data_IF_457843942503
#
_entry.id   IF_457843942503
#
_cell.length_a   1.000
_cell.length_b   1.000
_cell.length_c   1.000
_cell.angle_alpha   90.00
_cell.angle_beta   90.00
_cell.angle_gamma   90.00
#
_symmetry.space_group_name_H-M   'P 1'
#
loop_
_entity.id
_entity.type
_entity.pdbx_description
1 polymer ?
#
# COMPACT_ATOMS: atom_id res chain seq x y z
N UNK A 1 -7.31 18.59 -23.32
CA UNK A 1 -7.18 19.78 -23.17
C UNK A 1 -6.72 21.08 -24.23
N UNK A 2 -5.42 20.27 -24.36
CA UNK A 2 -4.26 20.96 -25.93
C UNK A 2 -5.49 21.39 -26.65
N UNK A 3 -6.35 20.31 -27.35
CA UNK A 3 -7.10 20.81 -28.54
C UNK A 3 -8.69 21.42 -28.23
N UNK A 4 -8.41 22.09 -26.91
CA UNK A 4 -9.54 22.35 -26.26
C UNK A 4 -9.78 23.08 -24.85
N UNK A 5 -8.53 24.26 -25.13
CA UNK A 5 -7.96 24.88 -23.68
C UNK A 5 -8.96 25.58 -23.07
N UNK A 6 -9.81 26.05 -23.74
CA UNK A 6 -10.99 26.84 -23.19
C UNK A 6 -12.06 26.20 -21.74
N UNK A 7 -11.78 25.02 -22.94
CA UNK A 7 -12.59 24.11 -22.30
C UNK A 7 -13.00 23.42 -20.96
N UNK A 8 -11.71 23.33 -21.25
CA UNK A 8 -10.71 22.31 -19.28
C UNK A 8 -9.77 23.34 -18.88
N UNK A 9 -9.68 22.77 -17.73
CA UNK A 9 -8.41 23.36 -16.60
C UNK A 9 -7.34 23.02 -17.18
N UNK A 10 -6.09 22.80 -16.50
CA UNK A 10 -4.79 22.35 -17.49
C UNK A 10 -4.48 21.41 -16.09
N UNK A 11 -5.44 20.28 -16.09
CA UNK A 11 -5.10 19.32 -14.86
C UNK A 11 -5.89 18.00 -15.15
N UNK A 12 -5.40 16.70 -15.16
CA UNK A 12 -6.09 15.53 -15.16
C UNK A 12 -6.39 14.90 -14.03
N UNK A 13 -7.32 14.92 -13.32
CA UNK A 13 -7.75 14.54 -12.14
C UNK A 13 -7.65 12.71 -11.99
N UNK A 14 -7.06 12.33 -11.23
CA UNK A 14 -6.74 10.63 -10.83
C UNK A 14 -5.45 10.27 -12.08
N UNK A 15 -4.24 11.12 -12.75
CA UNK A 15 -3.07 10.87 -13.09
C UNK A 15 -2.21 10.36 -12.19
N UNK A 16 -2.56 12.01 -11.19
CA UNK A 16 -0.74 11.39 -10.19
C UNK A 16 -1.70 11.16 -9.01
N UNK A 17 -3.08 11.83 -8.44
CA UNK A 17 -3.10 11.75 -7.00
C UNK A 17 -3.29 9.90 -6.78
N UNK A 18 -3.39 9.79 -5.59
CA UNK A 18 -3.09 8.62 -4.71
C UNK A 18 -2.32 7.73 -5.78
N UNK A 19 -0.92 8.08 -6.20
CA UNK A 19 0.06 7.65 -7.30
C UNK A 19 -0.82 6.82 -8.10
N UNK A 20 -1.81 7.61 -8.94
CA UNK A 20 -2.14 7.07 -10.01
C UNK A 20 -3.28 6.46 -9.53
N UNK A 21 -4.44 6.51 -10.76
CA UNK A 21 -5.84 5.46 -10.95
C UNK A 21 -6.07 5.43 -12.35
N UNK A 22 -7.06 4.65 -12.23
CA UNK A 22 -7.90 3.66 -13.42
C UNK A 22 -8.76 4.97 -13.89
N UNK A 23 -8.98 5.94 -13.96
CA UNK A 23 -10.41 6.66 -13.37
C UNK A 23 -9.75 8.47 -13.98
N UNK A 24 -9.81 8.61 -15.04
CA UNK A 24 -9.52 9.95 -15.49
C UNK A 24 -10.81 10.80 -15.56
N UNK A 25 -10.51 12.25 -15.09
CA UNK A 25 -11.12 13.04 -15.03
C UNK A 25 -10.77 14.67 -15.82
N UNK A 26 -11.81 14.92 -16.41
CA UNK A 26 -11.55 16.73 -17.06
C UNK A 26 -12.43 17.58 -16.63
N UNK A 27 -12.22 18.61 -16.47
CA UNK A 27 -13.24 19.67 -16.00
C UNK A 27 -12.90 21.03 -16.10
N UNK A 28 -14.19 21.83 -16.60
CA UNK A 28 -13.68 23.12 -16.90
C UNK A 28 -13.48 24.16 -15.86
N UNK A 29 -13.75 23.71 -14.38
CA UNK A 29 -13.82 24.10 -13.06
C UNK A 29 -12.96 23.41 -12.33
N UNK A 30 -12.42 24.00 -10.83
CA UNK A 30 -11.67 23.48 -10.30
C UNK A 30 -12.85 22.11 -9.41
N UNK A 31 -11.79 21.08 -9.75
CA UNK A 31 -12.07 20.23 -8.45
C UNK A 31 -12.94 20.24 -7.55
N UNK A 32 -12.59 20.97 -6.31
CA UNK A 32 -12.88 20.90 -5.74
C UNK A 32 -14.25 21.81 -5.80
N UNK A 33 -14.50 22.52 -6.30
CA UNK A 33 -15.87 23.32 -6.61
C UNK A 33 -16.86 22.11 -6.95
N UNK A 34 -16.66 21.05 -7.41
CA UNK A 34 -17.72 20.12 -7.91
C UNK A 34 -17.13 18.83 -6.86
N UNK A 35 -17.56 19.45 -5.88
CA UNK A 35 -17.29 18.11 -4.81
C UNK A 35 -16.16 17.26 -4.86
N UNK A 36 -15.19 17.51 -5.45
CA UNK A 36 -14.08 16.18 -5.49
C UNK A 36 -13.20 16.28 -4.45
N UNK A 37 -12.45 15.23 -3.67
CA UNK A 37 -11.92 15.34 -2.31
C UNK A 37 -10.91 16.05 -2.56
N UNK A 38 -10.05 16.67 -2.15
CA UNK A 38 -8.35 16.89 -2.15
C UNK A 38 -7.66 15.91 -1.90
N UNK A 39 -6.83 15.20 -2.85
CA UNK A 39 -6.05 13.95 -2.83
C UNK A 39 -4.57 14.37 -2.76
N UNK A 40 -3.80 13.46 -2.20
CA UNK A 40 -2.37 13.68 -2.36
C UNK A 40 -1.35 13.06 -3.48
N UNK A 41 -0.44 12.98 -3.34
CA UNK A 41 0.08 12.10 -4.33
C UNK A 41 0.81 11.12 -4.05
N UNK A 42 0.77 10.40 -2.76
CA UNK A 42 1.11 9.43 -2.39
C UNK A 42 0.29 8.02 -2.46
N UNK A 43 0.58 6.60 -3.34
CA UNK A 43 -0.39 5.65 -3.62
C UNK A 43 -0.93 5.52 -1.99
N UNK A 44 -2.14 5.49 -2.17
CA UNK A 44 -3.68 4.49 -1.39
C UNK A 44 -2.76 3.77 -0.32
N UNK A 45 -2.20 2.39 -0.68
CA UNK A 45 -1.81 1.44 -0.39
C UNK A 45 0.01 1.52 0.05
N UNK A 46 0.13 2.78 0.20
CA UNK A 46 1.83 3.08 0.30
C UNK A 46 2.23 2.79 2.45
N UNK A 47 1.37 2.71 2.88
CA UNK A 47 1.37 2.33 4.56
C UNK A 47 1.63 0.66 4.59
N UNK A 48 0.75 0.36 3.66
CA UNK A 48 -0.41 -0.94 4.23
C UNK A 48 1.17 -2.24 3.65
N UNK A 49 1.61 -1.83 2.12
CA UNK A 49 2.42 -2.35 1.40
C UNK A 49 3.77 -2.37 1.78
N UNK A 50 4.13 -1.11 2.63
CA UNK A 50 5.62 -1.11 3.10
C UNK A 50 5.48 -2.31 4.75
N UNK A 51 4.42 -1.72 5.18
CA UNK A 51 4.03 -2.86 6.28
C UNK A 51 4.15 -4.27 6.17
N UNK A 52 3.63 -5.25 4.98
CA UNK A 52 3.35 -6.14 4.39
C UNK A 52 4.63 -6.29 4.09
N UNK A 53 6.21 -5.63 3.26
CA UNK A 53 6.95 -5.83 2.87
C UNK A 53 7.90 -6.04 3.70
N UNK A 54 7.80 -5.20 5.37
CA UNK A 54 8.65 -5.47 6.42
C UNK A 54 8.53 -6.59 6.72
N UNK A 55 7.95 -7.06 7.35
CA UNK A 55 6.95 -8.38 8.14
C UNK A 55 7.36 -9.34 7.25
N UNK A 56 6.94 -9.41 5.74
CA UNK A 56 7.05 -10.78 5.20
C UNK A 56 8.36 -10.81 4.20
N UNK A 57 10.02 -9.61 4.77
CA UNK A 57 10.61 -9.40 3.63
C UNK A 57 11.37 -10.98 3.82
N UNK A 58 11.66 -11.38 2.25
CA UNK A 58 12.20 -12.82 2.32
C UNK A 58 11.79 -14.13 3.04
N UNK A 59 10.36 -13.51 3.86
CA UNK A 59 9.92 -14.61 4.98
C UNK A 59 10.78 -14.97 5.99
N UNK A 60 12.08 -14.26 6.17
CA UNK A 60 12.86 -14.70 7.06
C UNK A 60 12.14 -14.36 8.32
N UNK A 61 11.64 -13.59 8.99
CA UNK A 61 10.79 -12.56 10.35
C UNK A 61 9.93 -14.04 9.86
N UNK A 62 8.72 -14.44 9.68
CA UNK A 62 7.97 -15.83 9.75
C UNK A 62 8.88 -17.18 10.07
N UNK A 63 9.87 -17.60 9.39
CA UNK A 63 10.39 -18.43 9.20
C UNK A 63 11.49 -18.91 10.55
N UNK A 64 11.99 -17.64 11.08
CA UNK A 64 12.91 -17.13 12.04
C UNK A 64 12.16 -17.69 13.61
N UNK A 65 10.90 -17.54 13.27
CA UNK A 65 9.72 -17.48 14.52
C UNK A 65 9.37 -18.68 14.76
N UNK A 66 8.54 -19.83 13.56
CA UNK A 66 8.58 -20.86 13.41
C UNK A 66 10.09 -21.73 13.81
N UNK A 67 10.88 -21.33 13.62
CA UNK A 67 12.31 -22.56 13.40
C UNK A 67 12.58 -22.07 15.17
N UNK A 68 12.32 -21.13 16.35
CA UNK A 68 12.48 -20.84 17.67
C UNK A 68 11.61 -21.76 18.15
N UNK A 69 10.06 -21.76 17.82
CA UNK A 69 9.21 -22.40 18.59
C UNK A 69 9.31 -23.87 18.47
N UNK A 70 9.95 -24.25 16.80
CA UNK A 70 10.84 -25.74 16.99
C UNK A 70 11.08 -26.15 17.59
N UNK A 71 12.33 -25.35 18.28
CA UNK A 71 13.60 -25.65 18.76
C UNK A 71 12.92 -25.88 20.35
N UNK A 72 12.31 -24.88 20.78
CA UNK A 72 11.23 -24.93 22.14
C UNK A 72 10.94 -26.07 22.03
N UNK A 73 9.99 -26.40 21.46
CA UNK A 73 9.05 -27.45 21.91
C UNK A 73 9.89 -28.80 21.62
N UNK A 74 11.32 -28.81 21.08
CA UNK A 74 11.97 -29.75 20.41
C UNK A 74 13.16 -29.79 22.31
N UNK A 75 13.13 -28.99 22.59
CA UNK A 75 14.02 -29.58 23.91
C UNK A 75 12.78 -29.51 24.91
N UNK A 76 11.84 -29.28 25.39
CA UNK A 76 10.61 -29.59 26.02
C UNK A 76 10.43 -30.85 25.66
N UNK A 77 9.89 -31.49 24.98
CA UNK A 77 10.18 -33.05 24.59
C UNK A 77 11.19 -34.23 25.03
N UNK A 78 12.83 -33.54 24.69
CA UNK A 78 13.37 -34.37 25.23
C UNK A 78 13.59 -34.76 26.85
N UNK A 79 13.05 -33.54 27.67
CA UNK A 79 12.76 -33.51 28.52
C UNK A 79 11.62 -34.21 29.84
N UNK A 80 10.84 -34.82 28.88
CA UNK A 80 10.00 -35.88 28.89
C UNK A 80 10.73 -36.89 28.85
N UNK A 81 11.42 -37.91 27.90
CA UNK A 81 12.04 -38.50 27.71
C UNK A 81 12.87 -38.83 28.95
N UNK A 82 13.58 -38.36 29.71
CA UNK A 82 14.86 -38.43 30.53
C UNK A 82 14.18 -38.90 32.03
N UNK A 83 12.48 -38.50 32.24
CA UNK A 83 12.17 -38.94 33.30
C UNK A 83 11.28 -40.15 33.94
#
# INVERSE_FOLDING_TARGET
IRDNPDRYIDHVFGEHEVGGTAWLYLAGQNFPELDFPILGMDPAPGASESLQHAIFKYFIPPISLFALLGAIMWTGKNKKESE
#
